data_IF_401768661917
#
_entry.id   IF_401768661917
#
_cell.length_a   1.000
_cell.length_b   1.000
_cell.length_c   1.000
_cell.angle_alpha   90.00
_cell.angle_beta   90.00
_cell.angle_gamma   90.00
#
_symmetry.space_group_name_H-M   'P 1'
#
loop_
_entity.id
_entity.type
_entity.pdbx_description
1 polymer ?
#
# COMPACT_ATOMS: atom_id res chain seq x y z
N UNK A 1 18.05 -14.20 22.19
CA UNK A 1 19.33 -14.52 22.04
C UNK A 1 20.71 -13.84 22.91
N UNK A 2 21.29 -14.40 23.34
CA UNK A 2 22.28 -14.13 23.91
C UNK A 2 23.05 -12.82 23.77
N UNK A 3 23.37 -12.96 22.00
CA UNK A 3 23.81 -11.62 21.28
C UNK A 3 22.65 -10.39 21.57
N UNK A 4 21.50 -10.81 21.01
CA UNK A 4 20.69 -9.50 21.71
C UNK A 4 20.20 -8.60 22.70
N UNK A 5 20.02 -9.66 23.85
CA UNK A 5 20.61 -9.35 25.05
C UNK A 5 22.05 -8.22 25.76
N UNK A 6 23.10 -8.55 24.86
CA UNK A 6 24.26 -7.42 25.19
C UNK A 6 24.45 -6.95 23.88
N UNK A 7 23.21 -6.68 23.03
CA UNK A 7 23.11 -5.43 22.52
C UNK A 7 22.21 -4.90 23.08
N UNK A 8 20.89 -4.88 23.19
CA UNK A 8 20.09 -4.25 23.74
C UNK A 8 20.19 -3.78 25.36
N UNK A 9 21.11 -4.00 25.98
CA UNK A 9 21.79 -3.88 27.26
C UNK A 9 21.21 -4.25 28.34
N UNK A 10 21.43 -4.10 29.79
CA UNK A 10 19.88 -4.29 30.83
C UNK A 10 18.84 -4.42 30.85
N UNK A 11 18.36 -3.20 30.21
CA UNK A 11 17.49 -2.12 30.45
C UNK A 11 16.61 -1.95 29.61
N UNK A 12 16.34 -2.57 28.37
CA UNK A 12 15.86 -2.44 26.97
C UNK A 12 15.04 -1.79 27.11
N UNK A 13 13.99 -1.55 28.14
CA UNK A 13 12.37 -0.22 28.01
C UNK A 13 12.89 0.78 27.68
N UNK A 14 14.48 0.93 28.26
CA UNK A 14 15.13 2.73 28.74
C UNK A 14 15.21 3.55 27.19
N UNK A 15 15.45 2.49 26.10
CA UNK A 15 15.21 2.79 24.35
C UNK A 15 13.76 3.44 24.30
N UNK A 16 12.86 3.78 24.68
CA UNK A 16 11.48 3.98 24.62
C UNK A 16 11.80 5.87 25.17
N UNK A 17 13.00 6.08 25.98
CA UNK A 17 13.15 7.75 26.42
C UNK A 17 13.65 8.52 25.28
N UNK A 18 14.63 7.94 24.60
CA UNK A 18 15.00 8.35 23.39
C UNK A 18 14.65 7.82 22.00
N UNK A 19 13.73 7.61 22.03
CA UNK A 19 13.01 7.06 20.70
C UNK A 19 12.21 7.83 19.86
N UNK A 20 12.55 8.16 19.39
CA UNK A 20 11.30 8.96 18.49
C UNK A 20 10.21 8.28 17.74
N UNK A 21 8.33 8.95 18.15
CA UNK A 21 7.22 8.40 17.46
C UNK A 21 7.74 8.05 16.15
N UNK A 22 7.01 6.82 15.55
CA UNK A 22 6.48 6.59 14.29
C UNK A 22 5.22 6.39 14.29
N UNK A 23 4.73 5.90 15.26
CA UNK A 23 3.08 5.68 14.63
C UNK A 23 2.06 5.53 16.51
N UNK A 24 1.44 6.37 17.01
CA UNK A 24 0.78 6.21 17.85
C UNK A 24 -0.70 6.27 17.65
N UNK A 25 -1.36 5.50 18.50
CA UNK A 25 -2.62 5.27 18.72
C UNK A 25 -2.82 4.95 20.76
N UNK A 26 -4.25 5.55 20.59
CA UNK A 26 -4.56 5.40 22.52
C UNK A 26 -3.86 3.93 22.93
N UNK A 27 -3.62 2.89 22.13
CA UNK A 27 -3.65 1.49 22.95
C UNK A 27 -2.44 0.82 22.20
N UNK A 28 -1.84 1.42 21.05
CA UNK A 28 -0.58 1.32 20.06
C UNK A 28 0.25 2.26 20.00
N UNK A 29 1.91 1.96 20.46
CA UNK A 29 2.68 2.83 20.13
C UNK A 29 3.85 2.10 19.15
N UNK A 30 4.14 2.77 18.12
CA UNK A 30 5.86 2.48 17.67
C UNK A 30 6.63 3.35 17.55
N UNK A 31 7.91 2.74 18.19
CA UNK A 31 8.76 4.05 18.23
C UNK A 31 10.43 3.64 17.95
N UNK A 32 11.26 4.17 17.39
CA UNK A 32 12.40 4.31 16.56
C UNK A 32 13.61 4.70 17.63
N UNK A 33 14.68 3.84 17.78
CA UNK A 33 15.68 4.18 18.57
C UNK A 33 16.69 3.54 17.98
N UNK A 34 17.74 4.55 17.00
CA UNK A 34 18.54 4.01 16.42
C UNK A 34 18.11 2.66 15.26
N UNK A 35 19.02 2.08 15.17
CA UNK A 35 18.53 0.66 14.58
C UNK A 35 17.26 -0.58 15.33
N UNK A 36 17.03 0.07 15.99
CA UNK A 36 15.75 -0.58 16.78
C UNK A 36 14.12 -0.09 16.31
N UNK A 37 13.09 -0.84 16.57
CA UNK A 37 11.80 -0.51 16.20
C UNK A 37 11.43 -1.45 17.76
N UNK A 38 10.65 -0.25 18.25
CA UNK A 38 10.05 -0.42 19.94
C UNK A 38 8.35 -0.38 19.34
N UNK A 39 7.78 -1.93 19.69
CA UNK A 39 6.34 -1.77 19.57
C UNK A 39 5.70 -2.39 20.50
N UNK A 40 4.98 -0.89 21.53
CA UNK A 40 4.40 -1.17 22.39
C UNK A 40 2.64 -1.10 22.72
N UNK A 41 2.02 -2.52 23.07
CA UNK A 41 0.55 -2.63 23.19
C UNK A 41 0.19 -2.30 24.63
N UNK A 42 -0.66 -1.71 24.60
CA UNK A 42 -0.80 -1.28 26.41
C UNK A 42 -2.34 -1.99 26.78
N UNK A 43 -2.90 -2.70 25.78
CA UNK A 43 -3.98 -3.64 26.33
C UNK A 43 -3.22 -4.68 26.80
N UNK A 44 -4.21 -5.29 27.62
CA UNK A 44 -4.00 -6.27 28.62
C UNK A 44 -4.23 -7.82 27.01
N UNK A 45 -3.74 -8.10 26.67
CA UNK A 45 -3.48 -9.01 25.54
C UNK A 45 -2.40 -9.52 25.05
N UNK A 46 -2.28 -10.59 24.59
CA UNK A 46 -1.10 -11.71 24.17
C UNK A 46 -0.53 -11.36 22.64
N UNK A 47 -0.50 -10.19 21.64
CA UNK A 47 -0.94 -9.76 20.69
C UNK A 47 0.58 -9.85 20.75
N UNK A 48 1.50 -9.09 20.98
CA UNK A 48 2.78 -9.04 20.50
C UNK A 48 3.54 -10.88 20.90
N UNK A 49 2.97 -11.38 22.09
CA UNK A 49 3.41 -12.68 22.12
C UNK A 49 3.26 -13.64 20.75
N UNK A 50 2.10 -13.68 19.95
CA UNK A 50 1.54 -14.07 18.85
C UNK A 50 2.28 -13.60 17.98
N UNK A 51 2.85 -12.37 17.64
CA UNK A 51 3.72 -11.72 16.89
C UNK A 51 4.92 -12.59 17.03
N UNK A 52 5.51 -12.54 18.00
CA UNK A 52 6.98 -13.48 18.45
C UNK A 52 6.83 -15.01 18.16
N UNK A 53 5.60 -15.29 18.63
CA UNK A 53 5.62 -16.96 17.84
C UNK A 53 4.88 -17.30 16.09
N UNK A 54 4.45 -16.05 15.76
CA UNK A 54 4.51 -16.12 14.44
C UNK A 54 6.05 -15.92 13.46
N UNK A 55 7.08 -14.99 14.06
CA UNK A 55 8.48 -14.75 13.61
C UNK A 55 9.25 -16.08 14.19
N UNK A 56 9.29 -16.82 15.05
CA UNK A 56 9.59 -17.83 15.49
C UNK A 56 9.24 -19.17 14.21
N UNK A 57 7.93 -19.11 13.82
CA UNK A 57 7.45 -19.90 12.96
C UNK A 57 8.08 -19.58 11.59
N UNK A 58 8.48 -18.35 11.01
CA UNK A 58 9.13 -17.80 9.86
C UNK A 58 10.49 -18.00 9.90
N UNK A 59 11.07 -18.09 11.00
CA UNK A 59 12.18 -18.09 10.98
C UNK A 59 12.50 -19.49 10.56
N UNK A 60 11.41 -20.88 11.05
CA UNK A 60 12.26 -21.88 11.38
C UNK A 60 11.52 -22.73 9.58
N UNK A 61 11.52 -21.43 9.14
CA UNK A 61 10.91 -21.79 7.49
C UNK A 61 11.51 -21.36 6.66
N UNK A 62 12.56 -20.30 7.36
CA UNK A 62 13.82 -19.09 6.10
C UNK A 62 12.87 -18.67 5.87
N UNK A 63 11.73 -18.28 5.72
CA UNK A 63 11.06 -16.39 5.05
C UNK A 63 11.84 -15.38 6.40
N UNK A 64 12.25 -14.79 5.09
CA UNK A 64 13.11 -13.36 5.35
C UNK A 64 11.86 -12.36 6.50
N UNK A 65 12.12 -11.85 7.10
CA UNK A 65 11.19 -10.89 8.49
C UNK A 65 12.65 -10.16 8.77
N UNK A 66 11.96 -8.80 9.22
CA UNK A 66 12.86 -7.86 10.62
C UNK A 66 13.21 -9.25 11.45
N UNK A 67 14.43 -9.07 12.28
CA UNK A 67 14.78 -9.87 13.34
C UNK A 67 14.08 -9.44 14.83
N UNK A 68 13.25 -10.13 15.23
CA UNK A 68 12.39 -9.75 16.63
C UNK A 68 13.95 -10.50 18.05
N UNK A 69 13.95 -9.34 18.28
CA UNK A 69 15.51 -9.64 19.26
C UNK A 69 14.73 -9.66 20.95
N UNK A 70 13.69 -8.92 21.49
CA UNK A 70 13.40 -9.21 22.72
C UNK A 70 11.89 -8.88 22.64
N UNK A 71 11.10 -9.76 23.72
CA UNK A 71 9.92 -9.37 24.18
C UNK A 71 9.45 -9.40 25.57
N UNK A 72 9.03 -7.94 25.98
CA UNK A 72 9.05 -8.55 27.39
C UNK A 72 7.58 -8.10 27.71
N UNK A 73 7.20 -8.32 28.74
CA UNK A 73 5.29 -7.99 29.36
C UNK A 73 5.79 -7.48 30.83
N UNK A 74 4.72 -6.63 31.19
CA UNK A 74 4.81 -5.93 32.37
C UNK A 74 2.75 -5.89 32.65
N UNK A 75 2.91 -5.13 33.44
CA UNK A 75 1.35 -4.46 34.22
C UNK A 75 0.81 -3.85 32.95
N UNK A 76 1.81 -2.86 32.34
CA UNK A 76 1.56 -1.95 31.76
C UNK A 76 0.64 -2.47 30.23
N UNK A 77 1.26 -3.65 30.16
CA UNK A 77 1.43 -4.22 28.52
C UNK A 77 2.18 -4.62 28.30
N UNK A 78 2.97 -5.04 26.58
CA UNK A 78 3.76 -5.88 26.37
C UNK A 78 4.92 -5.13 25.48
N UNK A 79 5.89 -5.10 25.39
CA UNK A 79 7.08 -4.46 24.53
C UNK A 79 7.81 -5.27 24.00
N UNK A 80 7.97 -5.22 22.56
CA UNK A 80 8.53 -6.14 21.32
C UNK A 80 9.49 -5.16 20.80
N UNK A 81 10.40 -5.86 20.62
CA UNK A 81 12.19 -5.14 19.99
C UNK A 81 12.22 -6.11 18.70
N UNK A 82 12.48 -5.27 17.67
CA UNK A 82 12.86 -5.51 16.41
C UNK A 82 14.05 -4.73 15.97
N UNK A 83 14.92 -5.53 15.04
CA UNK A 83 15.83 -4.94 14.45
C UNK A 83 15.49 -4.08 13.43
N UNK A 84 15.86 -2.96 12.82
CA UNK A 84 15.46 -2.02 11.81
C UNK A 84 16.49 -2.62 10.13
N UNK A 85 15.86 -3.21 9.21
CA UNK A 85 16.85 -3.58 8.09
C UNK A 85 17.41 -2.29 7.56
N UNK A 86 18.73 -2.03 7.61
CA UNK A 86 18.93 -0.34 6.84
C UNK A 86 18.74 -1.07 5.68
N UNK A 87 18.33 0.56 4.77
CA UNK A 87 18.22 0.85 3.46
C UNK A 87 16.73 0.38 2.92
N UNK A 88 16.04 -0.62 3.91
CA UNK A 88 14.69 -1.06 3.76
C UNK A 88 13.65 0.06 3.14
N UNK A 89 12.53 -0.70 2.40
CA UNK A 89 11.81 0.50 2.02
C UNK A 89 10.52 -0.46 2.17
N UNK A 90 9.32 0.22 2.42
CA UNK A 90 8.17 -0.39 2.37
C UNK A 90 7.51 -0.63 0.85
N UNK A 91 7.50 -2.14 0.30
CA UNK A 91 7.69 -2.14 -0.99
C UNK A 91 6.09 -1.26 -1.80
N UNK A 92 4.92 -1.29 -1.03
CA UNK A 92 4.01 0.08 -1.91
C UNK A 92 4.49 1.48 -1.75
N UNK A 93 5.92 1.81 -0.92
CA UNK A 93 6.28 3.15 -0.85
C UNK A 93 7.40 3.06 -2.70
N UNK A 94 8.17 1.74 -2.33
CA UNK A 94 9.08 1.63 -3.45
C UNK A 94 8.37 1.64 -4.61
N UNK A 95 7.49 0.91 -4.96
CA UNK A 95 6.62 0.85 -6.13
C UNK A 95 6.03 2.17 -6.15
N UNK A 96 5.41 3.09 -5.78
CA UNK A 96 4.69 4.41 -5.70
C UNK A 96 6.07 4.90 -6.32
N UNK A 97 7.03 5.59 -5.41
CA UNK A 97 8.11 6.30 -5.71
C UNK A 97 8.86 5.72 -7.61
N UNK A 98 9.23 4.75 -7.27
CA UNK A 98 10.00 4.24 -8.44
C UNK A 98 9.75 3.79 -9.61
N UNK A 99 8.51 2.72 -9.46
CA UNK A 99 8.07 2.15 -10.58
C UNK A 99 7.05 2.83 -11.21
N UNK A 100 6.15 3.47 -10.38
CA UNK A 100 4.99 4.45 -10.91
C UNK A 100 5.29 6.03 -10.95
N UNK A 101 6.15 6.54 -10.39
CA UNK A 101 6.45 8.24 -10.78
C UNK A 101 7.49 8.09 -11.37
N UNK A 102 9.29 7.53 -10.98
CA UNK A 102 10.02 7.22 -11.77
C UNK A 102 10.56 6.58 -12.77
N UNK A 103 9.71 5.87 -13.32
CA UNK A 103 9.47 4.84 -14.72
C UNK A 103 10.51 3.48 -14.26
N UNK A 104 10.82 3.42 -13.23
CA UNK A 104 11.72 1.80 -12.70
C UNK A 104 10.80 0.56 -13.07
N UNK A 105 11.39 -0.24 -13.56
CA UNK A 105 11.27 -1.80 -14.15
C UNK A 105 9.58 -2.17 -13.18
N UNK A 106 8.42 -1.73 -13.73
CA UNK A 106 7.22 -2.63 -12.47
C UNK A 106 7.47 -4.06 -12.54
N UNK A 107 7.67 -4.52 -13.91
CA UNK A 107 7.67 -5.57 -14.52
C UNK A 107 8.55 -6.62 -13.39
N UNK A 108 9.69 -6.38 -13.06
CA UNK A 108 11.04 -7.03 -12.47
C UNK A 108 10.59 -7.17 -11.09
N UNK A 109 10.00 -5.59 -10.44
CA UNK A 109 9.79 -5.95 -9.17
C UNK A 109 8.65 -6.63 -8.81
N UNK A 110 7.70 -6.37 -9.69
CA UNK A 110 6.02 -7.45 -9.38
C UNK A 110 6.79 -8.97 -9.26
N UNK A 111 7.71 -9.17 -10.70
CA UNK A 111 8.19 -10.86 -10.23
C UNK A 111 8.95 -11.10 -9.10
N UNK A 112 9.74 -10.62 -9.15
CA UNK A 112 10.39 -10.46 -7.69
C UNK A 112 9.42 -10.72 -6.44
N UNK A 113 8.32 -9.93 -6.22
CA UNK A 113 7.50 -9.66 -4.96
C UNK A 113 6.48 -11.32 -5.48
N UNK A 114 6.11 -11.27 -6.44
CA UNK A 114 5.09 -12.43 -6.88
C UNK A 114 6.67 -13.82 -6.17
N UNK A 115 7.59 -14.01 -6.67
CA UNK A 115 8.43 -15.08 -5.88
C UNK A 115 8.49 -15.30 -4.76
N UNK A 116 8.62 -13.92 -3.96
CA UNK A 116 8.66 -13.91 -2.46
C UNK A 116 7.68 -14.46 -2.12
N UNK A 117 5.52 -14.11 -2.34
CA UNK A 117 4.84 -14.85 -1.64
C UNK A 117 4.62 -15.86 -2.33
N UNK A 118 4.97 -16.38 -3.57
CA UNK A 118 5.18 -17.99 -3.84
C UNK A 118 5.81 -18.57 -2.35
N UNK A 119 7.15 -18.02 -2.36
CA UNK A 119 8.29 -18.54 -1.14
C UNK A 119 7.62 -18.83 0.40
N UNK A 120 6.19 -18.06 0.81
CA UNK A 120 5.74 -17.92 1.82
C UNK A 120 4.91 -18.95 1.76
N UNK A 121 4.06 -18.92 0.54
CA UNK A 121 2.51 -20.14 0.60
C UNK A 121 3.58 -21.28 0.60
N UNK A 122 4.70 -21.60 -0.26
CA UNK A 122 5.03 -22.91 -0.88
C UNK A 122 5.87 -23.72 0.36
N UNK A 123 6.32 -22.81 1.75
CA UNK A 123 6.54 -23.04 3.39
C UNK A 123 5.23 -23.78 4.47
N UNK A 124 3.97 -23.66 3.26
CA UNK A 124 2.78 -24.22 4.36
C UNK A 124 2.25 -22.96 5.06
N UNK A 125 2.72 -21.63 4.75
CA UNK A 125 2.02 -20.54 5.82
C UNK A 125 1.20 -19.36 5.43
N UNK A 126 0.50 -19.33 5.91
CA UNK A 126 -0.45 -18.22 5.88
C UNK A 126 -0.38 -17.18 6.64
N UNK A 127 -0.55 -15.84 5.67
CA UNK A 127 -0.26 -14.44 6.44
C UNK A 127 -1.59 -14.12 6.60
N UNK A 128 -1.63 -13.59 7.41
CA UNK A 128 -3.65 -13.12 7.39
C UNK A 128 -3.76 -11.58 6.67
N UNK A 129 -2.32 -10.72 6.89
CA UNK A 129 -2.72 -9.18 6.87
C UNK A 129 -1.48 -9.26 5.43
N UNK A 130 -1.49 -9.60 4.53
CA UNK A 130 -0.42 -9.50 3.52
C UNK A 130 -0.22 -9.18 2.66
N UNK A 131 0.69 -8.02 2.51
CA UNK A 131 -0.09 -6.62 1.16
C UNK A 131 1.34 -5.81 1.67
N UNK A 132 1.29 -5.40 0.33
CA UNK A 132 2.52 -4.58 0.04
C UNK A 132 2.97 -3.67 1.41
N UNK A 133 1.86 -2.94 2.22
CA UNK A 133 2.59 -2.04 3.19
C UNK A 133 3.11 -3.05 4.53
N UNK A 134 3.13 -4.40 4.23
CA UNK A 134 3.74 -5.49 5.55
C UNK A 134 4.66 -6.22 5.18
N UNK A 135 5.29 -5.76 3.58
CA UNK A 135 6.32 -6.18 3.20
C UNK A 135 7.74 -5.34 3.01
N UNK A 136 8.92 -5.42 3.55
CA UNK A 136 10.01 -4.58 3.24
C UNK A 136 10.91 -4.93 1.85
N UNK A 137 11.49 -3.93 1.14
CA UNK A 137 11.99 -4.17 -0.22
C UNK A 137 13.28 -3.60 -0.17
N UNK A 138 14.44 -4.59 0.01
CA UNK A 138 15.91 -3.96 -0.21
C UNK A 138 16.10 -3.98 -1.56
N UNK A 139 16.39 -2.71 -2.12
CA UNK A 139 16.72 -2.62 -3.34
C UNK A 139 18.24 -2.60 -3.75
N UNK A 140 19.50 -2.96 -3.34
CA UNK A 140 20.67 -3.31 -3.27
C UNK A 140 20.82 -4.52 -3.65
N UNK A 141 19.34 -5.58 -2.96
CA UNK A 141 19.80 -7.10 -2.35
C UNK A 141 18.71 -7.43 -4.05
N UNK A 142 17.49 -6.40 -4.41
CA UNK A 142 16.80 -7.33 -4.77
C UNK A 142 16.13 -8.24 -3.87
N UNK A 143 15.70 -8.13 -2.60
CA UNK A 143 15.09 -9.03 -1.49
C UNK A 143 13.77 -8.44 -0.38
N UNK A 144 13.22 -9.23 -0.61
CA UNK A 144 11.93 -8.60 0.49
C UNK A 144 11.82 -9.48 1.91
N UNK A 145 11.64 -8.82 3.10
CA UNK A 145 11.17 -9.00 4.23
C UNK A 145 10.11 -8.78 4.64
N UNK A 146 9.44 -9.75 5.41
CA UNK A 146 8.62 -9.58 6.59
C UNK A 146 8.48 -8.31 7.69
N UNK A 147 7.65 -7.08 7.52
CA UNK A 147 7.59 -6.41 8.81
C UNK A 147 6.85 -6.59 9.84
N UNK A 148 5.12 -7.27 9.64
CA UNK A 148 4.82 -6.88 10.78
C UNK A 148 3.81 -8.54 10.77
N UNK A 149 4.28 -9.19 11.05
CA UNK A 149 4.09 -11.09 10.89
C UNK A 149 2.88 -10.85 11.90
N UNK A 150 2.10 -10.53 12.88
CA UNK A 150 1.08 -11.03 13.67
C UNK A 150 0.44 -11.62 13.15
N UNK A 151 0.00 -13.02 13.61
CA UNK A 151 -0.87 -14.16 13.25
C UNK A 151 -0.63 -15.10 11.81
N UNK A 152 0.55 -14.91 11.69
CA UNK A 152 1.27 -16.13 10.72
C UNK A 152 0.98 -17.12 11.33
N UNK A 153 0.36 -18.31 10.63
CA UNK A 153 0.08 -19.34 11.21
C UNK A 153 0.66 -20.55 10.07
N UNK A 154 0.18 -22.25 10.17
CA UNK A 154 0.22 -22.70 9.39
C UNK A 154 -1.29 -22.72 8.36
N UNK A 155 -0.78 -23.14 7.52
CA UNK A 155 -1.76 -23.38 6.61
C UNK A 155 -2.58 -24.78 6.33
N UNK A 156 -3.65 -24.69 6.69
CA UNK A 156 -4.49 -25.92 6.94
C UNK A 156 -5.54 -26.63 5.71
N UNK A 157 -5.60 -25.90 4.61
CA UNK A 157 -6.41 -25.81 3.42
C UNK A 157 -5.21 -24.94 2.36
N UNK A 158 -4.68 -26.12 1.74
CA UNK A 158 -3.30 -25.50 0.71
C UNK A 158 -3.61 -24.75 -0.23
N UNK A 159 -4.65 -24.35 -0.93
CA UNK A 159 -4.69 -23.73 -1.97
C UNK A 159 -5.53 -22.65 -2.16
N UNK A 160 -6.96 -22.97 -1.90
CA UNK A 160 -7.88 -21.47 -2.19
C UNK A 160 -7.72 -20.02 -1.11
N UNK A 161 -6.91 -20.39 -0.11
CA UNK A 161 -6.67 -18.93 0.51
C UNK A 161 -5.50 -18.37 0.57
N UNK A 162 -4.28 -19.32 0.05
CA UNK A 162 -3.10 -18.75 -0.01
C UNK A 162 -2.87 -17.99 -1.98
N UNK A 163 -3.25 -18.73 -2.84
CA UNK A 163 -4.01 -18.01 -3.82
C UNK A 163 -4.32 -16.37 -3.58
N UNK A 164 -5.68 -16.30 -2.87
CA UNK A 164 -6.30 -15.32 -2.73
C UNK A 164 -5.32 -14.49 -2.29
N UNK A 165 -3.93 -14.61 -1.43
CA UNK A 165 -2.85 -13.38 -0.87
C UNK A 165 -2.20 -13.16 -1.96
N UNK A 166 -1.58 -13.94 -2.51
CA UNK A 166 -1.04 -13.20 -3.55
C UNK A 166 -1.61 -12.40 -4.73
N UNK A 167 -2.96 -13.34 -4.92
CA UNK A 167 -3.86 -12.35 -5.79
C UNK A 167 -3.85 -10.75 -4.72
N UNK A 168 -3.88 -10.43 -3.98
CA UNK A 168 -4.05 -9.24 -3.13
C UNK A 168 -3.04 -8.50 -3.23
N UNK A 169 -2.00 -9.35 -3.18
CA UNK A 169 -0.31 -8.01 -3.52
C UNK A 169 -0.23 -8.09 -4.77
N UNK A 170 0.02 -8.72 -5.55
CA UNK A 170 -0.20 -8.67 -7.30
C UNK A 170 -1.67 -7.55 -7.71
N UNK A 171 -2.35 -7.27 -6.91
CA UNK A 171 -3.62 -6.29 -7.30
C UNK A 171 -2.76 -4.96 -7.12
N UNK A 172 -2.15 -4.95 -5.55
CA UNK A 172 -2.04 -3.65 -5.50
C UNK A 172 -0.98 -2.83 -6.37
N UNK A 173 -0.41 -3.95 -7.39
CA UNK A 173 0.86 -3.18 -8.71
C UNK A 173 0.05 -2.90 -9.78
N UNK A 174 -1.29 -3.61 -10.07
CA UNK A 174 -1.81 -3.43 -11.72
C UNK A 174 -1.79 -2.08 -12.10
N UNK A 175 -1.54 -1.19 -10.87
CA UNK A 175 -1.41 0.57 -11.96
C UNK A 175 -0.44 0.73 -12.75
N UNK A 176 0.60 -0.12 -12.68
CA UNK A 176 1.80 -0.45 -13.54
C UNK A 176 1.87 -1.31 -14.56
N UNK A 177 1.41 -2.06 -13.97
CA UNK A 177 1.03 -3.42 -15.10
C UNK A 177 -0.11 -3.83 -15.98
N UNK A 178 0.32 -3.99 -17.09
CA UNK A 178 -0.99 -4.34 -17.96
C UNK A 178 -1.48 -5.81 -17.84
N UNK A 179 -2.71 -6.22 -18.52
CA UNK A 179 -3.05 -7.68 -17.84
C UNK A 179 -2.33 -9.24 -18.81
N UNK A 180 -2.11 -8.61 -19.76
CA UNK A 180 -1.20 -9.27 -20.39
C UNK A 180 0.45 -10.40 -19.29
N UNK A 181 0.94 -8.94 -18.76
CA UNK A 181 2.43 -9.31 -17.88
C UNK A 181 1.48 -9.42 -16.42
N UNK A 182 0.41 -9.19 -16.04
CA UNK A 182 -0.32 -9.88 -14.73
C UNK A 182 -0.57 -11.30 -15.01
N UNK A 183 -1.03 -11.82 -16.18
CA UNK A 183 -1.39 -13.07 -16.50
C UNK A 183 -0.08 -14.05 -16.36
N UNK A 184 1.02 -13.40 -17.15
CA UNK A 184 2.23 -14.22 -17.51
C UNK A 184 2.64 -14.25 -16.11
N UNK A 185 2.65 -13.47 -15.01
CA UNK A 185 3.23 -13.40 -13.27
C UNK A 185 2.59 -14.19 -12.87
N UNK A 186 1.17 -14.61 -12.95
CA UNK A 186 0.08 -15.76 -12.42
C UNK A 186 0.11 -16.51 -12.94
N UNK A 187 0.56 -17.33 -14.29
CA UNK A 187 0.60 -18.47 -14.82
C UNK A 187 2.35 -18.52 -14.33
N UNK A 188 3.19 -17.99 -14.03
CA UNK A 188 4.63 -18.22 -13.83
C UNK A 188 4.78 -18.72 -12.43
N UNK A 189 3.71 -18.49 -11.30
CA UNK A 189 3.71 -18.45 -10.10
C UNK A 189 2.77 -19.74 -10.01
N UNK A 190 2.39 -20.87 -10.75
CA UNK A 190 1.80 -21.61 -10.85
C UNK A 190 -0.12 -21.46 -10.30
N UNK A 191 -0.82 -20.12 -11.03
CA UNK A 191 -2.14 -20.28 -11.26
C UNK A 191 -2.11 -20.91 -12.45
N UNK A 192 -3.60 -21.82 -12.85
CA UNK A 192 -3.90 -22.88 -13.50
C UNK A 192 -4.86 -22.23 -14.63
N UNK A 193 -5.28 -21.29 -13.71
CA UNK A 193 -6.44 -20.22 -14.81
C UNK A 193 -6.17 -18.90 -14.25
N UNK A 194 -4.91 -18.36 -14.69
CA UNK A 194 -5.14 -17.19 -14.33
C UNK A 194 -5.99 -15.93 -14.98
N UNK A 195 -6.34 -15.90 -16.21
CA UNK A 195 -7.16 -15.15 -16.83
C UNK A 195 -8.64 -15.46 -15.72
N UNK A 196 -9.04 -16.07 -15.45
CA UNK A 196 -10.30 -16.08 -14.52
C UNK A 196 -9.95 -15.56 -13.18
N UNK A 197 -8.81 -16.17 -12.43
CA UNK A 197 -8.06 -15.52 -11.27
C UNK A 197 -7.95 -14.32 -11.55
N UNK A 198 -7.66 -13.11 -12.08
CA UNK A 198 -7.35 -12.36 -12.43
C UNK A 198 -8.67 -11.32 -12.58
N UNK A 199 -9.71 -11.75 -12.85
CA UNK A 199 -11.49 -11.37 -13.34
C UNK A 199 -11.70 -11.43 -12.28
N UNK A 200 -11.59 -12.59 -10.97
CA UNK A 200 -12.61 -12.64 -9.85
C UNK A 200 -11.54 -11.69 -8.97
N UNK A 201 -10.27 -11.82 -8.93
CA UNK A 201 -9.38 -10.50 -8.02
C UNK A 201 -10.15 -8.89 -8.44
N UNK A 202 -10.51 -8.63 -9.71
CA UNK A 202 -10.55 -7.41 -9.75
C UNK A 202 -12.28 -7.37 -9.15
N UNK A 203 -13.33 -7.87 -9.24
CA UNK A 203 -13.99 -8.21 -8.87
C UNK A 203 -14.83 -8.21 -7.50
N UNK A 204 -13.32 -8.95 -6.96
CA UNK A 204 -13.40 -8.95 -5.31
C UNK A 204 -12.74 -7.42 -4.52
N UNK A 205 -11.56 -6.61 -5.20
CA UNK A 205 -11.07 -5.61 -4.80
C UNK A 205 -12.12 -4.09 -5.29
N UNK A 206 -12.96 -4.61 -6.26
CA UNK A 206 -13.98 -3.92 -6.37
C UNK A 206 -15.30 -3.58 -5.07
N UNK A 207 -15.43 -4.66 -5.24
CA UNK A 207 -16.52 -4.70 -4.06
C UNK A 207 -15.79 -4.41 -2.58
N UNK A 208 -15.00 -4.94 -2.11
CA UNK A 208 -14.16 -4.55 -0.92
C UNK A 208 -14.02 -2.69 -1.21
N UNK A 209 -13.46 -1.86 -2.28
CA UNK A 209 -13.09 -0.69 -2.06
C UNK A 209 -14.78 -0.03 -1.95
N UNK A 210 -15.83 -0.15 -2.60
CA UNK A 210 -17.56 -0.05 -2.32
C UNK A 210 -17.49 -0.39 -1.15
N UNK A 211 -17.51 -1.28 -0.62
CA UNK A 211 -17.92 -1.29 0.99
C UNK A 211 -17.11 -0.74 2.08
N UNK A 212 -15.93 -0.11 1.78
CA UNK A 212 -14.85 0.61 2.55
C UNK A 212 -15.07 1.68 2.04
N UNK A 213 -15.81 2.16 1.25
CA UNK A 213 -15.69 3.90 0.53
C UNK A 213 -16.67 4.93 1.49
N UNK A 214 -17.90 4.02 1.60
CA UNK A 214 -18.30 5.15 3.15
C UNK A 214 -17.55 6.12 4.17
N UNK A 215 -16.78 5.14 4.17
CA UNK A 215 -15.61 5.16 5.56
C UNK A 215 -14.53 6.13 4.74
N UNK A 216 -14.15 5.88 4.09
CA UNK A 216 -12.89 6.26 3.02
C UNK A 216 -13.37 7.90 3.04
N UNK A 217 -14.59 7.67 2.27
CA UNK A 217 -14.89 9.43 2.14
C UNK A 217 -14.94 10.32 3.38
N UNK A 218 -15.57 9.90 4.43
CA UNK A 218 -15.67 10.33 5.75
C UNK A 218 -14.16 10.71 6.00
N UNK A 219 -13.15 10.14 5.51
CA UNK A 219 -11.75 10.29 6.53
C UNK A 219 -10.81 10.77 5.71
N UNK A 220 -10.94 10.89 4.54
CA UNK A 220 -10.73 11.83 3.51
C UNK A 220 -11.09 13.37 3.53
N UNK A 221 -12.00 13.65 3.97
CA UNK A 221 -12.88 15.30 3.89
C UNK A 221 -12.70 15.70 5.12
N UNK A 222 -12.38 14.36 6.02
CA UNK A 222 -11.99 15.21 7.76
C UNK A 222 -10.53 15.25 7.72
N UNK A 223 -9.53 15.16 6.74
CA UNK A 223 -7.94 15.33 7.04
C UNK A 223 -7.34 14.12 7.71
N UNK A 224 -8.32 12.97 7.51
CA UNK A 224 -7.00 11.62 7.74
C UNK A 224 -6.16 11.51 7.50
N UNK A 225 -4.85 11.48 8.64
CA UNK A 225 -3.21 11.77 7.61
C UNK A 225 -2.77 11.02 6.88
N UNK A 226 -3.63 9.88 6.62
CA UNK A 226 -3.41 8.61 5.55
C UNK A 226 -3.74 8.97 3.96
N UNK A 227 -4.47 9.98 4.24
CA UNK A 227 -5.34 10.28 2.92
C UNK A 227 -4.98 12.29 2.36
N UNK A 228 -5.36 12.83 3.32
CA UNK A 228 -5.42 14.42 3.30
C UNK A 228 -4.97 14.75 4.77
N UNK A 229 -4.39 15.94 4.95
CA UNK A 229 -3.60 17.09 6.24
C UNK A 229 -4.44 18.14 5.80
N UNK A 230 -5.52 17.99 7.27
CA UNK A 230 -6.31 19.20 6.90
C UNK A 230 -5.19 20.54 7.71
N UNK A 231 -5.04 21.85 6.89
CA UNK A 231 -4.65 23.43 7.40
C UNK A 231 -5.57 24.86 7.52
N UNK A 232 -6.66 24.08 8.29
CA UNK A 232 -7.87 25.42 8.24
C UNK A 232 -8.59 24.77 7.36
N UNK A 233 -8.81 25.88 6.03
CA UNK A 233 -9.38 25.80 5.03
C UNK A 233 -9.07 24.83 3.90
N UNK A 234 -7.61 24.50 3.91
CA UNK A 234 -6.92 23.65 3.02
C UNK A 234 -7.09 22.21 3.25
N UNK A 235 -7.31 21.11 2.43
CA UNK A 235 -6.63 19.98 2.27
C UNK A 235 -5.78 19.53 1.37
N UNK A 236 -4.85 19.21 2.34
CA UNK A 236 -3.82 18.80 1.11
C UNK A 236 -3.47 17.42 1.00
N UNK A 237 -3.63 16.98 0.00
CA UNK A 237 -3.24 15.59 -0.78
C UNK A 237 -2.14 14.68 0.38
N UNK A 238 -1.87 13.48 0.40
CA UNK A 238 -0.62 12.52 0.78
C UNK A 238 -0.67 11.65 0.02
N UNK A 239 0.51 11.74 -0.54
CA UNK A 239 0.77 10.38 -1.36
C UNK A 239 0.60 9.55 -0.79
N UNK A 240 0.70 7.97 -1.22
CA UNK A 240 0.84 6.80 -1.16
C UNK A 240 1.95 6.31 -0.43
N UNK A 241 3.22 7.30 -0.24
CA UNK A 241 4.84 7.43 0.38
C UNK A 241 5.00 7.98 1.58
N UNK A 242 3.24 8.47 2.49
CA UNK A 242 3.01 9.65 2.77
C UNK A 242 3.47 11.07 3.14
N UNK A 243 3.93 11.33 1.63
CA UNK A 243 4.15 13.20 1.77
C UNK A 243 2.94 13.74 1.56
N UNK A 244 3.31 15.18 1.77
CA UNK A 244 2.25 16.48 0.90
C UNK A 244 2.54 16.89 -0.19
N UNK A 245 1.84 16.11 -1.00
CA UNK A 245 1.38 16.41 -2.36
C UNK A 245 2.10 18.10 -2.81
N UNK A 246 2.90 18.23 -3.46
CA UNK A 246 3.91 19.47 -3.72
C UNK A 246 2.49 20.17 -4.58
N UNK A 247 1.92 21.84 -3.92
CA UNK A 247 1.27 22.02 -5.05
C UNK A 247 1.55 23.24 -6.02
N UNK A 248 2.72 23.57 -5.88
CA UNK A 248 3.59 24.49 -7.12
C UNK A 248 3.89 23.98 -8.51
N UNK A 249 3.68 22.81 -8.38
CA UNK A 249 3.44 21.76 -9.60
C UNK A 249 1.91 21.59 -10.10
N UNK A 250 1.08 22.27 -9.42
CA UNK A 250 -0.35 22.29 -10.25
C UNK A 250 -1.10 23.20 -10.86
N UNK A 251 -2.21 22.75 -11.59
CA UNK A 251 -2.69 23.37 -12.25
C UNK A 251 -4.22 23.66 -11.56
N UNK A 252 -4.19 25.07 -11.13
CA UNK A 252 -6.10 25.26 -10.62
C UNK A 252 -7.15 25.06 -11.18
N UNK A 253 -7.83 24.25 -10.64
CA UNK A 253 -9.48 24.09 -11.14
C UNK A 253 -10.22 24.87 -10.17
N UNK A 254 -11.17 25.85 -11.13
CA UNK A 254 -12.57 26.41 -10.14
C UNK A 254 -13.11 26.30 -10.19
N UNK A 255 -14.74 26.32 -8.88
CA UNK A 255 -15.60 25.06 -9.09
C UNK A 255 -16.48 25.37 -7.63
N UNK A 256 -17.67 25.45 -7.52
CA UNK A 256 -18.02 24.86 -6.39
C UNK A 256 -17.57 24.42 -5.88
N UNK A 257 -18.14 24.18 -4.04
CA UNK A 257 -17.14 23.22 -3.37
C UNK A 257 -17.89 21.97 -4.07
N UNK A 258 -18.82 21.72 -3.82
CA UNK A 258 -19.48 20.65 -3.77
C UNK A 258 -18.87 19.88 -4.73
N UNK A 259 -18.63 20.13 -6.24
CA UNK A 259 -18.08 19.99 -7.17
C UNK A 259 -16.42 19.38 -7.07
N UNK A 260 -15.81 20.35 -6.51
CA UNK A 260 -14.52 20.61 -6.60
C UNK A 260 -14.26 19.27 -5.25
N UNK A 261 -15.20 18.96 -3.82
CA UNK A 261 -14.86 17.66 -2.70
C UNK A 261 -15.55 16.54 -4.02
N UNK A 262 -16.29 16.36 -5.06
CA UNK A 262 -16.15 14.95 -5.38
C UNK A 262 -15.08 14.90 -6.40
N UNK A 263 -14.59 16.16 -7.42
CA UNK A 263 -13.06 15.86 -7.89
C UNK A 263 -12.19 15.50 -7.06
N UNK A 264 -11.40 15.88 -5.48
CA UNK A 264 -11.27 15.18 -4.94
C UNK A 264 -11.47 13.97 -4.22
N UNK A 265 -12.66 13.36 -3.92
CA UNK A 265 -12.80 12.09 -3.58
C UNK A 265 -12.86 11.23 -5.05
N UNK A 266 -12.88 11.73 -6.44
CA UNK A 266 -12.57 10.44 -7.58
C UNK A 266 -11.68 10.27 -7.71
N UNK A 267 -10.70 11.51 -7.46
CA UNK A 267 -9.21 11.26 -6.81
C UNK A 267 -8.62 10.07 -6.45
N UNK A 268 -9.25 10.07 -5.06
CA UNK A 268 -8.84 8.87 -4.06
C UNK A 268 -9.70 7.55 -4.16
N UNK A 269 -10.33 7.69 -5.26
CA UNK A 269 -11.35 6.71 -5.59
C UNK A 269 -10.46 5.92 -6.67
N UNK A 270 -10.22 6.42 -7.29
CA UNK A 270 -9.07 6.13 -9.07
C UNK A 270 -7.58 5.76 -8.16
N UNK A 271 -7.47 6.39 -6.92
CA UNK A 271 -6.27 5.61 -6.54
C UNK A 271 -5.99 4.19 -5.87
N UNK A 272 -7.45 4.52 -5.04
CA UNK A 272 -7.67 2.93 -4.23
C UNK A 272 -8.13 1.98 -5.57
N UNK A 273 -8.85 2.43 -6.87
CA UNK A 273 -8.73 1.41 -7.50
C UNK A 273 -7.48 1.02 -7.96
N UNK A 274 -6.90 1.94 -7.81
CA UNK A 274 -5.48 1.25 -9.32
C UNK A 274 -5.40 1.95 -10.52
N UNK A 275 -6.56 2.92 -10.74
CA UNK A 275 -6.86 3.61 -11.94
C UNK A 275 -5.92 4.38 -12.19
N UNK A 276 -4.77 4.55 -13.30
CA UNK A 276 -3.94 5.84 -13.38
C UNK A 276 -4.57 6.82 -13.94
N UNK A 277 -4.32 7.85 -12.99
CA UNK A 277 -5.05 9.32 -12.93
C UNK A 277 -4.36 10.43 -13.05
N UNK A 278 -4.49 11.40 -13.18
CA UNK A 278 -4.24 12.78 -13.16
C UNK A 278 -4.42 13.04 -11.40
N UNK A 279 -3.44 13.01 -10.70
CA UNK A 279 -3.55 13.27 -9.26
C UNK A 279 -3.99 14.57 -8.80
N UNK A 280 -5.34 14.77 -7.96
CA UNK A 280 -5.58 15.71 -6.99
C UNK A 280 -4.32 15.80 -5.96
N UNK A 281 -3.76 17.59 -6.22
CA UNK A 281 -2.88 18.13 -4.80
C UNK A 281 -3.38 18.90 -3.75
N UNK A 282 -3.92 19.42 -3.51
CA UNK A 282 -4.57 20.60 -2.46
C UNK A 282 -6.37 20.80 -2.75
N UNK A 283 -6.96 20.95 -1.92
CA UNK A 283 -8.22 21.55 -2.21
C UNK A 283 -8.00 22.27 -1.61
N UNK A 284 -8.36 23.95 -1.81
CA UNK A 284 -8.79 25.28 -1.31
C UNK A 284 -9.97 25.69 -0.99
N UNK A 285 -10.59 25.14 -0.04
CA UNK A 285 -12.55 25.32 0.48
C UNK A 285 -12.61 27.26 0.44
N UNK A 286 -11.65 27.72 0.90
CA UNK A 286 -11.61 29.01 0.68
C UNK A 286 -11.67 30.05 -0.32
N UNK A 287 -11.07 29.64 -1.12
CA UNK A 287 -10.57 29.67 -2.79
C UNK A 287 -11.70 29.21 -4.06
N UNK A 288 -12.12 28.02 -2.93
CA UNK A 288 -12.84 27.48 -4.55
C UNK A 288 -12.19 27.00 -5.46
N UNK A 289 -11.06 26.50 -5.21
CA UNK A 289 -9.98 25.78 -6.31
C UNK A 289 -9.04 24.43 -5.63
N UNK A 290 -9.35 23.33 -6.91
CA UNK A 290 -8.42 22.24 -6.34
C UNK A 290 -7.62 22.09 -7.54
N UNK A 291 -6.09 21.83 -7.09
CA UNK A 291 -4.88 21.95 -7.94
C UNK A 291 -4.79 20.74 -7.87
N UNK A 292 -4.49 20.62 -8.93
CA UNK A 292 -4.34 19.02 -9.66
C UNK A 292 -2.61 19.10 -10.65
N UNK A 293 -2.50 18.01 -10.54
CA UNK A 293 -0.41 17.69 -11.56
C UNK A 293 -1.18 18.28 -12.69
N UNK A 294 0.08 18.72 -13.53
CA UNK A 294 -0.16 19.41 -14.98
C UNK A 294 -0.11 18.16 -15.64
N UNK A 295 -0.69 18.77 -16.58
CA UNK A 295 -0.53 17.51 -17.97
C UNK A 295 0.81 17.46 -18.52
N UNK A 296 1.34 16.59 -18.78
CA UNK A 296 2.70 16.43 -19.84
C UNK A 296 2.01 17.18 -20.99
N UNK A 297 3.86 17.73 -21.66
CA UNK A 297 2.97 18.72 -22.80
C UNK A 297 3.01 17.33 -23.83
N UNK A 298 2.03 17.69 -24.97
CA UNK A 298 2.48 16.94 -26.23
C UNK A 298 1.59 15.35 -26.11
N UNK A 299 0.54 15.06 -25.46
CA UNK A 299 0.06 13.95 -24.87
C UNK A 299 -1.27 13.56 -25.90
N UNK A 300 -1.36 13.81 -26.91
CA UNK A 300 -2.55 13.77 -27.50
C UNK A 300 -2.64 12.80 -29.18
N UNK A 301 -2.61 11.68 -28.57
CA UNK A 301 -2.45 10.00 -28.96
C UNK A 301 -3.99 9.15 -28.42
N UNK A 302 -4.34 8.67 -29.14
CA UNK A 302 -5.68 8.19 -28.35
C UNK A 302 -4.81 6.69 -27.87
N UNK A 303 -5.54 6.70 -26.86
CA UNK A 303 -5.13 5.44 -25.83
C UNK A 303 -5.67 4.50 -26.30
N UNK A 304 -4.78 3.43 -26.92
CA UNK A 304 -5.80 2.17 -27.09
C UNK A 304 -6.44 1.28 -26.10
N UNK A 305 -7.29 1.14 -25.92
CA UNK A 305 -8.77 0.17 -25.05
C UNK A 305 -7.77 -0.91 -24.12
N UNK A 306 -6.72 -1.41 -24.87
CA UNK A 306 -6.19 -3.05 -24.00
C UNK A 306 -7.67 -2.93 -23.02
N UNK A 307 -6.74 -3.79 -22.05
CA UNK A 307 -7.70 -4.29 -20.57
C UNK A 307 -7.96 -2.94 -20.02
N UNK A 308 -8.61 -2.08 -20.36
CA UNK A 308 -9.03 -0.45 -19.32
C UNK A 308 -10.36 -1.12 -19.48
N UNK A 309 -11.18 -1.58 -20.76
CA UNK A 309 -13.00 -1.82 -20.46
C UNK A 309 -13.08 -2.84 -19.52
N UNK A 310 -12.44 -3.95 -19.03
CA UNK A 310 -12.62 -5.07 -18.44
C UNK A 310 -12.46 -4.25 -16.59
N UNK A 311 -10.94 -3.59 -16.39
CA UNK A 311 -10.81 -2.52 -15.38
C UNK A 311 -11.67 -2.14 -14.90
N UNK A 312 -12.30 -1.18 -15.80
CA UNK A 312 -13.25 -0.27 -15.22
C UNK A 312 -14.52 -0.18 -15.08
N UNK A 313 -15.05 -1.34 -15.73
CA UNK A 313 -16.52 -2.36 -15.96
C UNK A 313 -16.59 -3.13 -14.35
N UNK A 314 -15.40 -3.72 -13.82
CA UNK A 314 -15.48 -3.75 -12.40
C UNK A 314 -15.57 -2.99 -11.56
N UNK A 315 -15.67 -1.96 -11.85
CA UNK A 315 -15.88 -0.52 -11.30
C UNK A 315 -17.42 -0.01 -11.47
N UNK A 316 -18.37 -0.53 -12.09
CA UNK A 316 -19.29 0.15 -12.90
C UNK A 316 -18.91 1.71 -14.30
N UNK A 317 -17.43 1.89 -14.17
CA UNK A 317 -16.89 2.31 -15.42
C UNK A 317 -16.79 2.04 -16.43
N UNK A 318 -16.76 3.06 -17.70
CA UNK A 318 -17.07 2.89 -19.47
C UNK A 318 -15.30 3.33 -19.33
N UNK A 319 -14.93 2.56 -20.34
CA UNK A 319 -13.74 3.18 -20.93
C UNK A 319 -14.41 3.76 -22.20
N UNK A 320 -13.94 5.55 -22.18
CA UNK A 320 -13.83 6.20 -23.08
C UNK A 320 -12.77 6.78 -23.47
N UNK A 321 -11.94 6.32 -25.04
CA UNK A 321 -10.82 7.01 -25.22
C UNK A 321 -10.29 8.85 -24.96
N UNK A 322 -11.77 9.65 -25.36
CA UNK A 322 -11.87 10.65 -25.41
C UNK A 322 -11.50 11.37 -23.79
N UNK A 323 -11.36 10.17 -22.23
CA UNK A 323 -10.84 10.93 -21.25
C UNK A 323 -9.71 10.32 -21.26
N UNK A 324 -9.01 9.47 -21.62
CA UNK A 324 -7.46 9.23 -21.27
C UNK A 324 -6.54 10.00 -22.01
N UNK A 325 -5.77 9.92 -21.67
CA UNK A 325 -4.14 10.60 -22.72
C UNK A 325 -3.26 9.34 -21.55
N UNK A 326 -1.76 10.37 -22.16
CA UNK A 326 -0.47 9.21 -21.36
C UNK A 326 0.30 10.49 -20.45
N UNK A 327 0.56 9.59 -19.54
CA UNK A 327 1.92 9.88 -18.43
C UNK A 327 2.76 10.63 -18.87
N UNK A 328 4.20 11.26 -18.40
CA UNK A 328 5.37 11.49 -18.95
C UNK A 328 6.51 10.30 -19.52
N UNK A 329 5.77 9.19 -19.05
CA UNK A 329 6.31 7.57 -19.45
C UNK A 329 5.62 7.25 -20.21
N UNK A 330 4.50 8.08 -21.17
CA UNK A 330 3.77 6.80 -21.86
C UNK A 330 2.87 6.09 -21.68
N UNK A 331 2.34 6.00 -20.47
CA UNK A 331 1.41 5.15 -19.85
C UNK A 331 0.07 5.85 -20.34
N UNK A 332 -0.83 4.77 -19.95
CA UNK A 332 -2.62 5.46 -20.05
C UNK A 332 -2.43 6.11 -18.80
N UNK A 333 -3.24 6.95 -18.62
CA UNK A 333 -3.72 8.01 -17.61
C UNK A 333 -5.58 8.56 -17.60
N UNK A 334 -5.87 8.26 -16.74
CA UNK A 334 -7.35 9.21 -16.92
C UNK A 334 -7.31 10.52 -16.57
N UNK A 335 -7.86 11.52 -18.05
CA UNK A 335 -7.36 12.86 -17.50
C UNK A 335 -8.84 13.10 -16.91
N UNK A 336 -10.27 13.08 -17.54
CA UNK A 336 -11.51 13.24 -17.11
C UNK A 336 -12.24 12.24 -16.15
N UNK A 337 -12.85 12.83 -15.20
CA UNK A 337 -13.59 12.65 -14.36
C UNK A 337 -14.58 12.37 -13.76
N UNK A 338 -15.66 12.85 -14.86
CA UNK A 338 -17.05 13.04 -14.93
C UNK A 338 -18.09 11.80 -14.66
N UNK A 339 -17.31 10.35 -15.19
CA UNK A 339 -17.82 9.26 -14.61
C UNK A 339 -17.73 8.85 -13.13
N UNK A 340 -16.39 8.98 -12.51
CA UNK A 340 -16.18 8.91 -11.62
C UNK A 340 -16.99 10.02 -10.20
N UNK A 341 -17.11 10.74 -10.44
CA UNK A 341 -17.09 12.39 -9.62
C UNK A 341 -18.83 11.49 -9.55
N UNK A 342 -19.66 11.13 -10.89
CA UNK A 342 -21.18 10.32 -10.34
C UNK A 342 -21.05 9.63 -9.41
N UNK A 343 -20.53 8.34 -9.58
CA UNK A 343 -19.90 7.72 -8.67
C UNK A 343 -19.98 7.94 -7.07
N UNK A 344 -18.94 8.92 -6.76
CA UNK A 344 -18.36 8.84 -5.48
C UNK A 344 -19.52 10.34 -4.75
#
# INVERSE_FOLDING_TARGET
SPAAAAELGPRPELLIQTAAPVKASPVRKVFRAGEFYLKLDLRQGNRLSREWDSATLLAARHIPMVEHLALGRSSRGQLLITRALPDAVQAGVYFFRNCLRDGAPAEEFAGALAGFARQIISSGLFHPDFHCGNVLYLPERHKFALVDVYGVRKAFLFDRFQLFRMERILMELRQALDRGTMLRLLSREGVSAPETFYLRALRREARRLFHEWPRRRRQILAGYPKFTRAEGPLLRVVDPAGAPADETSGEPVQGDAETLERLLLAHFFLQLACIPHRPALLLDRKRNLLFRARRPAGAASPVSAGDWPERLAAYGLKFRPEEWGFDRFGRPELWNFQQVTALV
#
